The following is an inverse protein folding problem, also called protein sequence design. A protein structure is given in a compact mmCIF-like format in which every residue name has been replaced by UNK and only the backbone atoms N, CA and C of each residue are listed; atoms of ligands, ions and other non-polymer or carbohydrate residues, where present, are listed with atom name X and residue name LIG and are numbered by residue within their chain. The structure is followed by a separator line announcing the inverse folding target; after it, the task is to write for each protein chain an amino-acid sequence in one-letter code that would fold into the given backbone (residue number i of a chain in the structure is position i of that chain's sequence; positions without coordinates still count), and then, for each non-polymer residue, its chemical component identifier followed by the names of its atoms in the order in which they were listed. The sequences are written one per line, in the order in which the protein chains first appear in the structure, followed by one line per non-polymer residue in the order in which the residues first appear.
data_IF_045562550102
#
_entry.id   IF_045562550102
#
_cell.length_a   1.000
_cell.length_b   1.000
_cell.length_c   1.000
_cell.angle_alpha   90.00
_cell.angle_beta   90.00
_cell.angle_gamma   90.00
#
_symmetry.space_group_name_H-M   'P 1'
#
loop_
_entity.id
_entity.type
_entity.pdbx_description
1 polymer ?
#
# COMPACT_ATOMS: atom_id res chain seq x y z
N UNK A 1 25.07 6.98 58.89
CA UNK A 1 24.92 8.47 57.89
C UNK A 1 25.20 7.78 56.67
N UNK A 2 24.67 7.86 55.19
CA UNK A 2 23.69 7.56 54.91
C UNK A 2 23.53 7.27 54.04
N UNK A 3 22.53 6.85 53.37
CA UNK A 3 22.05 5.91 52.23
C UNK A 3 21.88 6.99 50.95
N UNK A 4 23.03 6.40 50.33
CA UNK A 4 22.11 6.47 48.44
C UNK A 4 21.71 5.41 48.21
N UNK A 5 20.48 5.49 47.96
CA UNK A 5 19.67 4.38 46.71
C UNK A 5 20.02 5.24 45.62
N UNK A 6 20.00 4.88 44.53
CA UNK A 6 20.57 4.72 43.21
C UNK A 6 19.11 4.62 42.75
N UNK A 7 17.98 5.58 42.64
CA UNK A 7 16.92 5.36 42.32
C UNK A 7 17.45 5.63 40.71
N UNK A 8 17.77 4.56 39.77
CA UNK A 8 17.27 4.77 38.23
C UNK A 8 16.03 5.11 37.97
N UNK A 9 15.59 6.34 37.94
CA UNK A 9 13.97 6.33 37.22
C UNK A 9 14.59 6.19 36.04
N UNK A 10 14.11 4.98 34.95
CA UNK A 10 13.96 4.83 33.65
C UNK A 10 12.88 5.87 33.60
N UNK A 11 13.03 6.72 33.31
CA UNK A 11 12.03 7.84 31.62
C UNK A 11 12.11 6.92 30.88
N UNK A 12 11.22 6.03 30.39
CA UNK A 12 11.03 5.15 29.28
C UNK A 12 10.89 6.73 28.15
N UNK A 13 11.83 6.61 27.73
CA UNK A 13 11.78 7.66 26.28
C UNK A 13 10.12 7.20 25.53
N UNK A 14 9.20 8.46 25.43
CA UNK A 14 8.15 7.89 24.46
C UNK A 14 8.42 7.03 23.30
N UNK A 15 9.48 7.29 22.82
CA UNK A 15 9.61 6.46 21.72
C UNK A 15 9.87 4.99 21.39
N UNK A 16 10.26 4.18 22.41
CA UNK A 16 10.73 2.85 23.00
C UNK A 16 9.64 2.31 23.19
N UNK A 17 8.68 2.51 23.88
CA UNK A 17 7.70 2.42 24.12
C UNK A 17 6.28 2.59 23.09
N UNK A 18 6.57 3.27 21.82
CA UNK A 18 5.82 3.55 20.72
C UNK A 18 6.41 2.24 19.61
N UNK A 19 7.43 2.05 19.62
CA UNK A 19 8.17 1.21 18.57
C UNK A 19 7.33 -0.62 19.46
N UNK A 20 8.06 -0.49 20.81
CA UNK A 20 7.03 -1.92 21.54
C UNK A 20 5.99 -1.93 20.86
N UNK A 21 4.49 -1.37 21.42
CA UNK A 21 3.33 -1.47 21.18
C UNK A 21 3.33 -1.41 19.71
N UNK A 22 3.53 -0.73 18.64
CA UNK A 22 3.95 -1.26 16.75
C UNK A 22 4.38 -2.43 16.60
N UNK A 23 5.33 -3.09 17.13
CA UNK A 23 6.09 -4.55 17.00
C UNK A 23 4.61 -5.55 17.37
N UNK A 24 3.84 -5.07 18.61
CA UNK A 24 2.82 -6.02 18.87
C UNK A 24 1.75 -5.86 18.61
N UNK A 25 0.94 -4.73 17.85
CA UNK A 25 0.27 -4.80 16.32
C UNK A 25 0.36 -5.16 15.42
N UNK A 26 1.40 -5.21 14.93
CA UNK A 26 2.36 -5.90 13.81
C UNK A 26 2.16 -7.37 13.77
N UNK A 27 2.37 -7.95 15.27
CA UNK A 27 2.35 -9.35 14.93
C UNK A 27 1.14 -9.74 15.50
N UNK A 28 0.02 -9.05 16.07
CA UNK A 28 -1.72 -9.36 15.97
C UNK A 28 -2.25 -9.39 14.47
N UNK A 29 -2.13 -8.26 13.57
CA UNK A 29 -2.01 -8.53 12.49
C UNK A 29 -1.49 -9.87 11.54
N UNK A 30 -0.18 -10.32 12.24
CA UNK A 30 0.37 -11.40 11.50
C UNK A 30 0.00 -12.92 11.92
N UNK A 31 -0.79 -12.68 13.02
CA UNK A 31 -1.18 -13.62 13.51
C UNK A 31 -3.33 -14.10 13.30
N UNK A 32 -3.72 -13.08 13.01
CA UNK A 32 -4.95 -12.76 11.90
C UNK A 32 -5.07 -13.31 10.27
N UNK A 33 -3.48 -12.87 9.88
CA UNK A 33 -3.54 -13.47 8.76
C UNK A 33 -2.89 -14.95 8.86
N UNK A 34 -2.30 -15.49 9.32
CA UNK A 34 -2.29 -17.04 9.62
C UNK A 34 -3.66 -17.39 10.12
N UNK A 35 -4.45 -17.20 11.19
CA UNK A 35 -5.62 -17.65 11.37
C UNK A 35 -6.99 -17.54 10.32
N UNK A 36 -6.49 -16.46 9.38
CA UNK A 36 -7.43 -16.37 7.98
C UNK A 36 -7.14 -17.58 6.96
N UNK A 37 -5.21 -17.88 6.80
CA UNK A 37 -4.98 -18.94 6.05
C UNK A 37 -5.89 -20.24 6.92
N UNK A 38 -5.67 -20.19 8.05
CA UNK A 38 -6.47 -21.78 8.52
C UNK A 38 -7.62 -22.03 8.13
N UNK A 39 -8.47 -20.53 8.50
CA UNK A 39 -10.25 -21.03 8.14
C UNK A 39 -10.41 -21.10 6.45
N UNK A 40 -9.57 -20.63 5.72
CA UNK A 40 -10.01 -20.79 4.43
C UNK A 40 -9.37 -22.04 3.75
N UNK A 41 -8.65 -22.85 4.50
CA UNK A 41 -7.84 -24.08 4.42
C UNK A 41 -9.29 -25.26 5.26
N UNK A 42 -9.78 -24.98 6.24
CA UNK A 42 -10.86 -25.69 6.43
C UNK A 42 -12.14 -25.67 5.47
N UNK A 43 -12.17 -24.85 4.69
CA UNK A 43 -13.45 -24.94 3.85
C UNK A 43 -13.07 -25.50 2.57
N UNK A 44 -11.78 -25.04 2.18
CA UNK A 44 -11.21 -25.97 1.14
C UNK A 44 -10.83 -27.40 1.53
N UNK A 45 -10.67 -28.08 2.68
CA UNK A 45 -11.07 -29.22 3.06
C UNK A 45 -12.28 -29.82 3.05
N UNK A 46 -13.05 -29.29 3.66
CA UNK A 46 -14.72 -29.57 3.22
C UNK A 46 -15.25 -29.54 1.93
N UNK A 47 -14.97 -28.93 1.37
CA UNK A 47 -15.36 -28.59 -0.21
C UNK A 47 -14.14 -29.77 -1.33
N UNK A 48 -12.92 -30.49 -0.87
CA UNK A 48 -12.59 -31.70 -0.90
C UNK A 48 -13.47 -32.47 -0.78
N UNK A 49 -14.16 -32.93 0.31
CA UNK A 49 -14.58 -33.90 1.36
C UNK A 49 -15.98 -33.65 0.32
N UNK A 50 -16.71 -32.96 0.37
CA UNK A 50 -17.48 -32.88 -0.83
C UNK A 50 -17.32 -32.97 -2.09
N UNK A 51 -16.14 -33.06 -2.80
CA UNK A 51 -15.84 -32.82 -4.28
C UNK A 51 -16.44 -31.61 -5.02
N UNK A 52 -16.72 -30.55 -4.07
CA UNK A 52 -16.78 -29.03 -5.08
C UNK A 52 -15.38 -28.15 -5.44
N UNK A 53 -15.00 -29.16 -6.69
CA UNK A 53 -13.19 -28.66 -7.09
C UNK A 53 -13.91 -27.38 -7.08
N UNK A 54 -14.69 -26.27 -7.38
CA UNK A 54 -14.95 -25.04 -7.88
C UNK A 54 -14.57 -24.23 -6.55
N UNK A 55 -15.06 -24.54 -5.31
CA UNK A 55 -14.33 -24.07 -4.35
C UNK A 55 -13.35 -24.43 -3.79
N UNK A 56 -12.98 -24.99 -3.89
CA UNK A 56 -11.57 -25.75 -3.66
C UNK A 56 -10.66 -25.23 -4.20
N UNK A 57 -10.55 -24.52 -5.42
CA UNK A 57 -9.63 -24.00 -6.34
C UNK A 57 -9.77 -22.26 -6.06
N UNK A 58 -10.86 -22.02 -5.77
CA UNK A 58 -11.34 -20.16 -5.33
C UNK A 58 -10.02 -20.62 -4.00
N UNK A 59 -10.71 -21.51 -2.98
CA UNK A 59 -10.27 -21.29 -1.92
C UNK A 59 -8.10 -21.43 -1.93
N UNK A 60 -7.98 -21.85 -3.17
CA UNK A 60 -6.37 -21.87 -3.23
C UNK A 60 -5.88 -20.47 -4.23
N UNK A 61 -6.95 -20.04 -4.80
CA UNK A 61 -6.74 -18.60 -5.49
C UNK A 61 -6.94 -17.51 -3.89
N UNK A 62 -7.49 -17.68 -2.87
CA UNK A 62 -7.44 -16.64 -1.84
C UNK A 62 -6.47 -17.45 -1.18
N UNK A 63 -5.82 -18.17 -0.81
CA UNK A 63 -4.91 -18.48 -0.39
C UNK A 63 -3.57 -18.09 -0.62
N UNK A 64 -3.20 -17.93 -2.37
CA UNK A 64 -2.68 -17.20 -2.68
C UNK A 64 -2.31 -16.09 -2.49
N UNK A 65 -2.94 -15.19 -2.73
CA UNK A 65 -3.45 -14.17 -2.48
C UNK A 65 -2.84 -13.33 -0.81
N UNK A 66 -3.35 -14.65 0.06
CA UNK A 66 -3.10 -14.13 1.65
C UNK A 66 -1.70 -14.49 1.97
N UNK A 67 -1.44 -15.47 1.08
CA UNK A 67 0.73 -15.76 1.49
C UNK A 67 1.52 -14.48 0.81
N UNK A 68 1.37 -13.99 -0.34
CA UNK A 68 1.89 -12.60 -0.91
C UNK A 68 1.67 -11.42 0.13
N UNK A 69 0.43 -11.32 0.95
CA UNK A 69 -0.21 -10.42 1.75
C UNK A 69 1.18 -10.43 3.21
N UNK A 70 1.17 -11.84 3.54
CA UNK A 70 2.26 -11.87 4.49
C UNK A 70 3.63 -12.22 4.62
N UNK A 71 3.93 -11.88 3.27
CA UNK A 71 5.55 -12.02 2.65
C UNK A 71 5.72 -10.39 2.47
N UNK A 72 4.76 -9.64 2.38
CA UNK A 72 5.14 -8.11 2.10
C UNK A 72 4.95 -7.58 3.77
N UNK A 73 4.49 -8.24 4.63
CA UNK A 73 3.84 -7.59 6.27
C UNK A 73 5.49 -7.73 6.46
N UNK A 74 5.96 -9.01 6.55
CA UNK A 74 7.19 -8.96 6.99
C UNK A 74 8.03 -7.35 6.97
N UNK A 75 8.15 -6.56 5.60
CA UNK A 75 8.59 -5.53 5.86
C UNK A 75 8.01 -4.74 6.25
N UNK A 76 7.20 -4.38 6.72
CA UNK A 76 6.32 -3.66 7.31
C UNK A 76 6.79 -3.73 9.03
N UNK A 77 6.72 -5.04 9.33
CA UNK A 77 6.87 -5.60 10.80
C UNK A 77 8.11 -5.49 11.43
N UNK A 78 9.52 -5.20 10.41
CA UNK A 78 10.51 -4.95 10.83
C UNK A 78 11.01 -3.34 10.35
N UNK A 79 10.41 -2.81 9.53
CA UNK A 79 11.09 -1.83 8.66
C UNK A 79 10.05 -0.09 9.48
N UNK A 80 9.88 -0.20 9.98
CA UNK A 80 8.93 0.52 10.72
C UNK A 80 8.90 0.93 12.05
N UNK A 81 9.96 0.54 12.76
CA UNK A 81 9.46 0.49 14.27
C UNK A 81 9.91 1.66 14.86
N UNK A 82 11.15 2.54 14.04
CA UNK A 82 11.47 3.67 14.46
C UNK A 82 10.44 4.77 14.02
N UNK A 83 10.10 4.73 12.60
CA UNK A 83 8.62 5.70 12.52
C UNK A 83 7.56 4.76 12.20
N UNK A 84 6.98 4.20 12.79
CA UNK A 84 5.36 3.49 12.80
C UNK A 84 4.48 3.95 11.35
N UNK A 85 4.26 5.51 11.66
CA UNK A 85 3.60 6.55 10.84
C UNK A 85 3.45 6.46 9.31
N UNK A 86 4.63 6.29 8.85
CA UNK A 86 5.30 5.82 7.61
C UNK A 86 4.54 4.39 7.19
N UNK A 87 4.67 3.31 7.54
CA UNK A 87 4.27 1.81 7.18
C UNK A 87 2.75 2.20 6.56
N UNK A 88 1.91 2.66 6.87
CA UNK A 88 0.65 2.88 5.48
C UNK A 88 0.85 3.32 4.77
N UNK A 89 2.39 4.47 3.74
CA UNK A 89 2.37 4.88 2.72
C UNK A 89 3.67 3.99 2.19
N UNK A 90 4.10 3.23 3.01
CA UNK A 90 5.18 2.11 2.34
C UNK A 90 4.05 0.89 0.83
N UNK A 91 5.33 0.84 0.08
CA UNK A 91 5.19 -0.10 -1.27
C UNK A 91 4.53 -1.26 -0.39
N UNK A 92 5.09 -1.77 0.48
CA UNK A 92 4.46 -2.90 0.91
C UNK A 92 2.97 -2.90 1.80
N UNK A 93 2.69 -1.67 2.30
CA UNK A 93 0.98 -1.46 2.52
C UNK A 93 0.48 -1.64 1.56
N UNK A 94 0.67 -1.20 0.46
CA UNK A 94 -0.38 -1.15 -1.23
C UNK A 94 -0.47 -2.43 -1.38
N UNK A 95 0.61 -3.12 -1.66
CA UNK A 95 0.38 -4.52 -1.71
C UNK A 95 -0.23 -5.17 -0.43
N UNK A 96 -0.27 -5.31 0.57
CA UNK A 96 -0.75 -5.98 1.50
C UNK A 96 -2.02 -5.54 1.26
N UNK A 97 -2.80 -4.33 1.51
CA UNK A 97 -4.09 -4.30 0.87
C UNK A 97 -4.47 -4.54 -0.23
N UNK A 98 -3.78 -4.38 -1.59
CA UNK A 98 -4.46 -5.14 -2.54
C UNK A 98 -4.91 -6.78 -2.64
N UNK A 99 -4.07 -7.52 -2.07
CA UNK A 99 -3.65 -8.72 -2.04
C UNK A 99 -5.27 -9.10 -1.12
N UNK A 100 -5.08 -8.58 0.24
CA UNK A 100 -6.29 -8.79 1.39
C UNK A 100 -7.81 -7.95 0.05
N UNK A 101 -7.79 -7.29 -0.53
CA UNK A 101 -8.70 -6.84 -1.22
C UNK A 101 -9.37 -8.31 -2.12
N UNK A 102 -7.79 -8.44 -3.01
CA UNK A 102 -8.53 -9.52 -3.73
C UNK A 102 -8.66 -11.07 -3.03
N UNK A 103 -8.00 -11.27 -1.93
CA UNK A 103 -8.15 -12.20 -0.83
C UNK A 103 -9.83 -12.66 -0.56
N UNK A 104 -10.46 -11.41 -0.39
CA UNK A 104 -11.87 -10.38 -0.01
C UNK A 104 -12.74 -11.26 -1.25
N UNK A 105 -12.25 -10.62 -2.43
CA UNK A 105 -12.89 -10.95 -3.48
C UNK A 105 -13.26 -12.63 -3.48
N UNK A 106 -12.23 -13.18 -3.53
CA UNK A 106 -12.64 -14.81 -3.77
C UNK A 106 -13.56 -15.51 -2.70
N UNK A 107 -12.95 -14.76 -1.59
CA UNK A 107 -14.15 -15.55 -0.31
C UNK A 107 -15.67 -14.77 -0.88
N UNK A 108 -16.00 -13.38 -1.12
CA UNK A 108 -17.37 -13.56 -1.88
C UNK A 108 -17.65 -14.02 -3.03
N UNK A 109 -16.92 -14.41 -4.00
CA UNK A 109 -17.59 -15.61 -4.59
C UNK A 109 -17.89 -16.77 -4.19
N UNK A 110 -16.77 -17.69 -3.11
CA UNK A 110 -17.51 -18.20 -2.52
C UNK A 110 -18.87 -18.40 -1.68
N UNK A 111 -18.96 -17.12 -1.14
CA UNK A 111 -20.06 -17.07 -0.24
C UNK A 111 -21.47 -17.21 -1.16
N UNK A 112 -21.30 -16.53 -2.47
CA UNK A 112 -22.40 -16.70 -3.22
C UNK A 112 -22.50 -18.13 -4.08
N UNK A 113 -21.54 -18.87 -4.10
CA UNK A 113 -21.38 -20.14 -4.65
C UNK A 113 -22.73 -20.65 -4.44
N UNK A 114 -24.01 -21.64 -4.56
CA UNK A 114 -24.95 -22.22 -3.98
C UNK A 114 -24.32 -23.46 -3.50
N UNK A 115 -23.61 -23.82 -3.77
CA UNK A 115 -22.86 -24.95 -3.27
C UNK A 115 -22.56 -24.82 -1.68
N UNK A 116 -22.09 -23.69 -1.31
CA UNK A 116 -21.93 -23.62 -0.29
C UNK A 116 -22.56 -23.30 0.64
N UNK A 117 -23.72 -23.38 0.41
CA UNK A 117 -24.77 -23.31 1.49
C UNK A 117 -25.46 -24.25 1.92
N UNK A 118 -24.73 -25.60 1.67
CA UNK A 118 -24.24 -26.59 2.54
C UNK A 118 -23.82 -27.17 3.80
N UNK A 119 -24.84 -27.37 5.05
CA UNK A 119 -24.92 -27.57 6.41
C UNK A 119 -22.96 -27.17 6.80
N UNK A 120 -22.50 -28.56 6.19
CA UNK A 120 -20.73 -28.62 6.68
C UNK A 120 -19.97 -27.28 6.43
N UNK A 121 -20.73 -26.26 5.78
CA UNK A 121 -19.65 -25.35 5.38
C UNK A 121 -20.20 -24.00 6.44
N UNK A 122 -21.34 -24.32 7.23
CA UNK A 122 -21.95 -23.31 8.26
C UNK A 122 -20.59 -22.67 9.30
N UNK A 123 -20.21 -23.75 9.96
CA UNK A 123 -19.01 -23.39 11.10
C UNK A 123 -17.83 -22.66 10.44
N UNK A 124 -17.38 -23.15 9.18
CA UNK A 124 -16.19 -22.90 8.49
C UNK A 124 -16.09 -21.66 7.67
N UNK A 125 -17.44 -21.30 7.43
CA UNK A 125 -17.77 -19.81 6.61
C UNK A 125 -17.76 -18.42 7.54
N UNK A 126 -18.67 -18.78 8.98
CA UNK A 126 -19.00 -18.53 10.21
C UNK A 126 -16.80 -17.83 10.18
N UNK A 127 -16.55 -18.64 11.16
CA UNK A 127 -15.21 -19.12 11.41
C UNK A 127 -13.94 -18.43 10.69
N UNK A 128 -14.55 -18.33 8.98
CA UNK A 128 -13.77 -17.53 7.81
C UNK A 128 -13.55 -15.81 7.75
N UNK A 129 -15.06 -15.88 8.19
CA UNK A 129 -15.78 -14.36 7.74
C UNK A 129 -15.24 -13.65 9.30
N UNK A 130 -15.23 -14.52 10.40
CA UNK A 130 -14.77 -13.68 11.56
C UNK A 130 -13.36 -13.12 11.92
N UNK A 131 -12.47 -14.36 11.04
CA UNK A 131 -10.74 -14.22 10.81
C UNK A 131 -10.75 -12.64 10.21
N UNK A 132 -11.30 -13.06 8.73
CA UNK A 132 -11.22 -11.79 7.89
C UNK A 132 -11.74 -10.43 8.62
N UNK A 133 -12.38 -10.27 8.87
CA UNK A 133 -12.94 -9.12 9.80
C UNK A 133 -11.51 -8.76 10.80
N UNK A 134 -11.18 -9.84 11.83
CA UNK A 134 -9.97 -9.51 12.38
C UNK A 134 -8.73 -9.39 12.00
N UNK A 135 -8.48 -9.68 10.87
CA UNK A 135 -7.48 -9.48 10.02
C UNK A 135 -7.42 -7.98 9.72
N UNK A 136 -8.61 -7.69 9.04
CA UNK A 136 -8.95 -6.66 8.52
C UNK A 136 -8.90 -5.23 9.66
N UNK A 137 -8.90 -5.53 10.65
CA UNK A 137 -9.28 -4.40 11.77
C UNK A 137 -7.80 -4.51 12.22
N UNK A 138 -7.22 -5.50 12.56
CA UNK A 138 -5.55 -5.64 12.79
C UNK A 138 -4.78 -4.95 12.36
N UNK A 139 -4.83 -4.68 10.76
CA UNK A 139 -4.08 -3.96 9.57
C UNK A 139 -4.54 -2.98 9.94
N UNK A 140 -5.58 -2.61 10.31
CA UNK A 140 -6.40 -0.98 10.09
C UNK A 140 -5.44 -0.50 11.00
N UNK A 141 -5.23 -0.82 12.26
CA UNK A 141 -4.64 -0.47 13.47
C UNK A 141 -3.24 0.01 13.09
N UNK A 142 -2.78 -0.76 12.44
CA UNK A 142 -1.24 -0.23 11.58
C UNK A 142 -1.52 0.83 10.69
N UNK A 143 -2.32 1.04 10.06
CA UNK A 143 -2.42 1.82 8.78
C UNK A 143 -2.90 3.44 9.18
N UNK A 144 -3.41 3.33 10.84
CA UNK A 144 -3.91 4.46 11.66
C UNK A 144 -3.20 4.72 12.74
N UNK A 145 -1.75 4.11 12.88
CA UNK A 145 -0.97 4.44 13.40
C UNK A 145 -0.73 6.14 13.72
N UNK A 146 -0.82 6.79 14.60
CA UNK A 146 -0.52 8.17 15.11
C UNK A 146 0.63 9.07 14.68
N UNK A 147 1.04 9.76 13.79
CA UNK A 147 2.44 10.38 14.07
C UNK A 147 2.76 11.36 15.42
N UNK A 148 3.97 11.63 16.04
CA UNK A 148 4.34 12.04 16.82
C UNK A 148 3.71 13.65 16.72
N UNK A 149 3.29 14.58 17.72
CA UNK A 149 3.36 16.21 17.77
C UNK A 149 4.31 16.44 16.80
N UNK A 150 4.15 17.42 15.98
CA UNK A 150 5.65 18.00 14.51
C UNK A 150 6.16 17.23 14.02
N UNK A 151 5.82 15.89 13.55
CA UNK A 151 6.18 14.65 12.75
C UNK A 151 4.84 14.47 11.59
N UNK A 152 4.15 15.36 12.11
CA UNK A 152 3.06 15.36 10.59
C UNK A 152 3.55 16.34 9.70
N UNK A 153 3.60 16.00 8.31
CA UNK A 153 3.76 16.90 7.30
C UNK A 153 3.63 18.63 8.17
N UNK A 154 4.39 19.64 7.91
CA UNK A 154 4.05 20.82 8.14
C UNK A 154 3.24 21.08 7.06
N UNK A 155 1.91 21.66 7.15
CA UNK A 155 1.60 22.73 6.23
C UNK A 155 2.46 23.76 6.43
N UNK A 156 3.14 24.08 4.76
CA UNK A 156 3.86 24.74 4.67
C UNK A 156 3.30 26.13 5.23
N UNK A 157 3.65 26.56 6.39
CA UNK A 157 3.09 27.87 7.19
C UNK A 157 2.22 28.95 5.77
N UNK A 158 0.99 29.11 6.20
CA UNK A 158 0.42 29.94 5.36
C UNK A 158 1.30 31.22 5.65
N UNK A 159 1.59 32.04 4.82
CA UNK A 159 2.40 33.32 5.05
C UNK A 159 0.97 34.24 4.93
N UNK A 160 0.08 34.23 6.00
CA UNK A 160 -0.81 35.26 5.91
C UNK A 160 -0.14 36.55 7.36
N UNK A 161 0.22 37.26 6.27
CA UNK A 161 0.15 38.90 6.89
C UNK A 161 1.40 39.68 5.92
N UNK A 162 1.20 40.41 5.23
CA UNK A 162 1.35 41.40 4.90
C UNK A 162 0.93 42.29 3.32
N UNK A 163 -0.05 42.39 3.73
CA UNK A 163 -0.81 43.72 2.30
C UNK A 163 0.01 44.86 2.70
N UNK A 164 1.30 44.59 1.63
CA UNK A 164 1.84 46.16 1.50
C UNK A 164 2.55 46.13 0.20
N UNK A 165 1.76 46.82 -0.64
CA UNK A 165 2.06 47.58 -1.65
C UNK A 165 3.62 46.95 -2.10
N UNK A 166 3.72 46.44 -3.38
CA UNK A 166 4.41 46.22 -4.61
C UNK A 166 4.07 45.69 -5.83
N UNK A 167 3.03 46.15 -6.21
CA UNK A 167 3.07 46.31 -7.88
C UNK A 167 4.43 46.47 -8.17
N UNK A 168 5.02 44.77 -8.80
CA UNK A 168 5.72 45.06 -10.37
C UNK A 168 6.48 43.24 -9.99
N UNK A 169 5.46 42.53 -11.17
CA UNK A 169 6.54 41.10 -11.98
C UNK A 169 5.95 40.04 -11.39
N UNK A 170 5.14 39.98 -12.52
CA UNK A 170 4.59 38.64 -13.03
C UNK A 170 6.35 37.96 -13.43
N UNK A 171 5.89 36.07 -13.27
CA UNK A 171 6.91 35.59 -13.85
C UNK A 171 8.06 35.64 -12.47
N UNK A 172 7.61 34.51 -11.58
CA UNK A 172 7.69 33.40 -10.81
C UNK A 172 6.96 32.11 -10.35
N UNK A 173 7.57 31.33 -10.82
CA UNK A 173 7.28 29.81 -10.98
C UNK A 173 5.70 29.39 -10.08
N UNK A 174 4.54 29.07 -10.95
CA UNK A 174 3.61 28.17 -9.61
C UNK A 174 3.73 27.22 -9.07
N UNK A 175 5.41 26.55 -9.72
CA UNK A 175 5.64 25.26 -8.14
C UNK A 175 7.31 25.42 -8.25
N UNK A 176 7.43 24.89 -6.58
CA UNK A 176 9.43 25.08 -6.37
C UNK A 176 9.96 24.45 -7.97
N UNK A 177 11.49 25.18 -7.96
CA UNK A 177 12.03 24.97 -8.75
C UNK A 177 12.58 23.26 -9.13
N UNK A 178 12.02 22.62 -8.84
CA UNK A 178 12.55 20.84 -9.19
C UNK A 178 11.18 20.32 -9.29
N UNK A 179 9.68 21.01 -9.39
CA UNK A 179 8.76 20.55 -10.23
C UNK A 179 7.79 21.22 -10.85
N UNK A 180 7.20 20.41 -12.06
CA UNK A 180 6.64 21.15 -13.15
C UNK A 180 5.31 21.54 -12.89
N UNK A 181 4.74 22.36 -13.22
CA UNK A 181 2.91 22.72 -13.11
C UNK A 181 2.46 21.95 -13.96
N UNK A 182 1.91 20.83 -13.74
CA UNK A 182 1.13 20.35 -14.72
C UNK A 182 -0.90 20.35 -14.10
N UNK A 183 -1.45 20.88 -15.34
CA UNK A 183 -2.78 20.74 -15.53
C UNK A 183 -3.03 19.64 -15.29
N UNK A 184 -4.39 19.72 -13.63
CA UNK A 184 -5.05 18.75 -13.03
C UNK A 184 -6.14 18.36 -14.53
N UNK A 185 -6.39 17.06 -14.55
CA UNK A 185 -7.58 16.67 -15.80
C UNK A 185 -8.89 17.33 -15.35
N UNK A 186 -9.71 18.12 -16.42
CA UNK A 186 -11.16 18.65 -16.49
C UNK A 186 -10.83 20.16 -15.45
N UNK A 187 -9.51 20.64 -15.42
CA UNK A 187 -9.84 22.32 -14.63
C UNK A 187 -9.14 23.06 -15.58
N UNK A 188 -9.46 24.26 -15.78
CA UNK A 188 -8.58 25.32 -16.87
C UNK A 188 -7.75 26.59 -15.56
N UNK A 189 -8.38 25.86 -14.13
CA UNK A 189 -7.10 26.88 -13.22
C UNK A 189 -6.55 26.09 -12.14
N UNK A 190 -6.36 24.71 -12.00
CA UNK A 190 -5.95 24.03 -10.99
C UNK A 190 -4.97 23.12 -11.86
N UNK A 191 -3.35 23.76 -11.32
CA UNK A 191 -2.12 22.83 -11.40
C UNK A 191 -1.42 21.65 -10.65
N UNK A 192 -1.04 20.60 -10.59
CA UNK A 192 -0.31 20.03 -9.63
C UNK A 192 1.37 20.11 -9.95
N UNK A 193 2.08 19.74 -8.89
CA UNK A 193 2.89 20.11 -9.03
C UNK A 193 3.94 18.59 -9.00
N UNK A 194 4.24 18.54 -9.86
CA UNK A 194 5.26 17.07 -10.34
C UNK A 194 6.34 17.20 -10.26
N UNK A 195 7.31 16.26 -9.32
CA UNK A 195 8.68 15.47 -9.91
C UNK A 195 8.51 14.90 -11.37
N UNK A 196 8.89 15.61 -12.25
CA UNK A 196 8.76 14.68 -14.08
C UNK A 196 9.86 14.04 -14.04
N UNK A 197 10.68 14.35 -13.66
CA UNK A 197 12.27 13.23 -13.67
C UNK A 197 11.92 11.68 -13.07
N UNK A 198 10.59 12.19 -11.95
CA UNK A 198 10.53 10.42 -11.79
C UNK A 198 8.81 10.45 -11.74
N UNK A 199 8.24 10.71 -11.81
CA UNK A 199 6.53 10.68 -11.81
C UNK A 199 6.37 9.94 -12.96
N UNK A 200 5.86 8.51 -12.23
CA UNK A 200 5.40 7.18 -13.51
C UNK A 200 4.41 7.76 -14.18
N UNK A 201 3.45 8.37 -13.68
CA UNK A 201 2.45 8.83 -14.80
C UNK A 201 2.37 10.00 -15.35
N UNK A 202 3.36 10.89 -15.28
CA UNK A 202 4.22 12.45 -15.77
C UNK A 202 5.66 12.28 -16.14
N UNK A 203 5.94 11.27 -16.49
CA UNK A 203 7.47 11.10 -16.73
C UNK A 203 8.12 11.76 -18.08
N UNK A 204 9.12 12.64 -17.75
CA UNK A 204 9.93 13.24 -18.82
C UNK A 204 9.12 15.12 -19.01
N UNK A 205 7.22 14.93 -18.97
CA UNK A 205 6.41 16.18 -18.53
C UNK A 205 5.78 15.93 -18.45
N UNK A 206 4.40 16.94 -18.39
CA UNK A 206 3.11 16.70 -17.81
C UNK A 206 2.39 15.84 -19.08
N UNK A 207 1.92 14.67 -18.66
CA UNK A 207 0.90 13.87 -19.67
C UNK A 207 -0.52 14.31 -19.79
N UNK A 208 -0.84 15.09 -18.73
CA UNK A 208 -2.00 15.97 -19.05
C UNK A 208 -2.40 16.94 -19.74
N UNK A 209 -1.35 17.46 -20.51
CA UNK A 209 -0.80 18.42 -21.61
C UNK A 209 -0.06 17.74 -22.54
N UNK A 210 0.32 16.67 -22.98
CA UNK A 210 0.90 15.99 -23.78
C UNK A 210 2.43 16.14 -23.71
N UNK A 211 3.04 16.65 -23.00
CA UNK A 211 4.52 17.09 -22.95
C UNK A 211 5.69 15.70 -22.25
N UNK A 212 4.93 15.13 -21.44
CA UNK A 212 5.31 13.73 -21.14
C UNK A 212 4.73 12.82 -21.31
N UNK A 213 5.01 11.38 -20.64
CA UNK A 213 4.27 10.15 -21.41
C UNK A 213 3.84 9.74 -19.34
N UNK A 214 2.97 8.47 -19.79
CA UNK A 214 2.62 7.62 -18.71
C UNK A 214 2.99 6.55 -18.95
N UNK A 215 4.25 6.14 -18.12
CA UNK A 215 5.03 4.73 -18.31
C UNK A 215 3.96 4.04 -18.12
N UNK A 216 3.01 3.76 -17.53
CA UNK A 216 1.93 2.86 -16.98
C UNK A 216 1.02 2.40 -18.50
N UNK A 217 1.20 3.24 -19.51
CA UNK A 217 0.58 2.87 -20.49
C UNK A 217 1.55 2.20 -21.93
N UNK A 218 2.62 2.12 -21.85
CA UNK A 218 3.69 1.20 -22.57
C UNK A 218 3.09 -0.61 -22.69
N UNK A 219 2.76 -0.10 -23.90
CA UNK A 219 2.15 -1.55 -24.22
C UNK A 219 3.28 -3.05 -24.84
N UNK A 220 2.99 -4.21 -24.02
CA UNK A 220 3.79 -4.96 -23.59
C UNK A 220 4.34 -4.96 -22.68
N UNK A 221 4.94 -3.66 -21.61
CA UNK A 221 5.31 -3.62 -20.66
C UNK A 221 4.74 -4.39 -19.22
N UNK A 222 5.18 -5.23 -18.45
CA UNK A 222 4.90 -5.65 -17.08
C UNK A 222 5.20 -4.29 -15.95
N UNK A 223 6.37 -4.01 -15.99
CA UNK A 223 7.02 -3.59 -15.11
C UNK A 223 7.98 -2.32 -16.07
N UNK A 224 7.63 -0.97 -15.11
CA UNK A 224 7.50 0.17 -15.47
C UNK A 224 8.26 0.86 -14.54
N UNK A 225 9.00 2.41 -14.82
CA UNK A 225 9.56 3.40 -14.05
C UNK A 225 9.83 4.58 -14.81
N UNK A 226 10.03 5.33 -14.19
CA UNK A 226 10.87 6.78 -14.46
C UNK A 226 11.74 7.24 -14.12
N UNK A 227 13.03 7.18 -15.08
CA UNK A 227 14.13 7.69 -14.48
C UNK A 227 14.76 8.89 -15.70
N UNK A 228 15.08 9.96 -14.59
CA UNK A 228 15.62 11.02 -15.22
C UNK A 228 14.77 11.67 -16.54
N UNK A 229 13.50 11.53 -16.40
CA UNK A 229 12.44 12.30 -17.23
C UNK A 229 12.21 11.45 -18.50
N UNK A 230 13.02 9.66 -18.34
CA UNK A 230 12.68 8.62 -19.26
C UNK A 230 11.87 7.75 -18.50
N UNK A 231 11.04 6.96 -19.17
CA UNK A 231 10.18 6.20 -19.03
C UNK A 231 11.35 4.43 -19.55
N UNK A 232 11.61 3.75 -18.33
CA UNK A 232 12.64 2.53 -18.20
C UNK A 232 11.34 1.06 -18.36
N UNK A 233 11.34 0.10 -18.99
CA UNK A 233 10.86 -0.91 -18.69
C UNK A 233 11.87 -1.71 -18.24
N UNK A 234 11.04 -2.72 -17.07
CA UNK A 234 12.04 -3.65 -16.38
C UNK A 234 11.76 -5.16 -16.61
N UNK A 235 10.59 -4.90 -16.92
CA UNK A 235 9.91 -6.59 -17.61
C UNK A 235 8.97 -6.41 -18.97
N UNK A 236 8.48 -7.26 -19.55
CA UNK A 236 7.92 -7.99 -20.49
C UNK A 236 6.73 -8.27 -20.06
N UNK A 237 5.53 -8.32 -20.53
CA UNK A 237 4.10 -9.42 -20.53
C UNK A 237 5.00 -10.55 -21.42
N UNK A 238 4.27 -11.86 -21.52
CA UNK A 238 4.86 -13.00 -22.57
C UNK A 238 4.41 -12.39 -23.53
N UNK A 239 5.44 -13.22 -24.86
CA UNK A 239 5.57 -12.62 -26.31
C UNK A 239 6.15 -11.50 -26.53
N UNK A 240 6.93 -10.81 -25.57
CA UNK A 240 7.18 -9.83 -25.96
C UNK A 240 9.05 -9.54 -25.80
N UNK A 241 9.75 -8.95 -26.31
CA UNK A 241 11.32 -8.71 -25.75
C UNK A 241 11.26 -7.22 -25.96
N UNK A 242 12.68 -6.86 -24.94
CA UNK A 242 12.89 -5.17 -25.11
C UNK A 242 13.77 -5.33 -26.23
N UNK A 243 13.61 -4.43 -26.94
CA UNK A 243 14.43 -3.97 -28.06
C UNK A 243 15.89 -3.11 -27.89
N UNK A 244 15.95 -2.35 -28.81
CA UNK A 244 17.33 -1.54 -28.67
C UNK A 244 17.23 -0.20 -27.83
N UNK A 245 15.81 0.47 -28.43
CA UNK A 245 15.20 1.31 -27.27
C UNK A 245 14.85 1.60 -26.05
N UNK A 246 14.80 -0.09 -25.39
CA UNK A 246 14.58 -0.25 -23.87
C UNK A 246 12.93 -0.52 -23.99
N UNK A 247 12.16 -0.71 -25.06
CA UNK A 247 10.80 -0.76 -25.47
C UNK A 247 9.92 -1.85 -25.47
N UNK A 248 9.44 -2.32 -25.23
CA UNK A 248 8.46 -3.75 -25.34
C UNK A 248 8.29 -4.04 -26.88
N UNK A 249 8.95 -4.79 -27.62
CA UNK A 249 8.02 -5.01 -29.10
C UNK A 249 7.56 -7.10 -29.02
N UNK A 250 7.16 -7.34 -29.96
CA UNK A 250 6.65 -8.63 -30.04
C UNK A 250 7.53 -9.38 -30.44
N UNK A 251 8.16 -10.68 -30.09
CA UNK A 251 9.20 -11.26 -29.95
C UNK A 251 9.25 -12.43 -31.67
#
# INVERSE_FOLDING_TARGET
MKFFSFLCLAAAVPGLQASANFKATCNTASNQMVSLSRSIGQIKSTALTLGHSDISSKCDEALSHLKFAQSSWQGISSGFLSQPWNARRSPHASVVQGRLSSCSGSLEWIYRCPRFRHPLYQKQGDNCRNNYNGCQSSCQQVWNWPSPPNNGPKPSGGYGGGYGHYRRNAESSMCPSTETACLISNSTSSVECLDTQKEITSCGGCASEGQGENCMFIEGAEGVGCESGKCVVFSTKPGYIINEEGRPEIA
#
